data_IF_375603797190
#
_entry.id   IF_375603797190
#
_cell.length_a   1.000
_cell.length_b   1.000
_cell.length_c   1.000
_cell.angle_alpha   90.00
_cell.angle_beta   90.00
_cell.angle_gamma   90.00
#
_symmetry.space_group_name_H-M   'P 1'
#
loop_
_entity.id
_entity.type
_entity.pdbx_description
1 polymer ?
#
# COMPACT_ATOMS: atom_id res chain seq x y z
N UNK A 1 -17.96 -26.36 -17.93
CA UNK A 1 -17.05 -27.30 -18.06
C UNK A 1 -16.47 -27.25 -17.01
N UNK A 2 -15.56 -27.79 -16.01
CA UNK A 2 -15.09 -27.89 -14.67
C UNK A 2 -13.14 -27.47 -15.06
N UNK A 3 -13.21 -28.39 -16.37
CA UNK A 3 -11.80 -28.00 -16.60
C UNK A 3 -11.23 -26.17 -17.11
N UNK A 4 -12.72 -25.50 -17.56
CA UNK A 4 -12.32 -24.31 -18.07
C UNK A 4 -11.91 -23.23 -16.97
N UNK A 5 -13.02 -23.83 -15.70
CA UNK A 5 -13.04 -23.09 -14.37
C UNK A 5 -11.54 -23.11 -13.86
N UNK A 6 -11.15 -24.14 -13.59
CA UNK A 6 -9.52 -24.69 -13.31
C UNK A 6 -8.90 -24.03 -14.26
N UNK A 7 -8.70 -23.49 -15.00
CA UNK A 7 -7.64 -22.76 -16.11
C UNK A 7 -7.31 -21.50 -16.20
N UNK A 8 -8.93 -20.97 -15.67
CA UNK A 8 -8.92 -19.55 -15.56
C UNK A 8 -8.64 -19.36 -14.25
N UNK A 9 -8.74 -20.08 -13.23
CA UNK A 9 -8.62 -19.52 -11.69
C UNK A 9 -6.65 -19.62 -11.51
N UNK A 10 -6.17 -20.00 -12.70
CA UNK A 10 -4.60 -20.51 -12.58
C UNK A 10 -4.13 -19.56 -13.40
N UNK A 11 -4.72 -18.79 -14.17
CA UNK A 11 -4.31 -18.05 -14.67
C UNK A 11 -4.31 -16.93 -14.06
N UNK A 12 -5.58 -16.48 -14.05
CA UNK A 12 -6.11 -14.99 -13.20
C UNK A 12 -5.03 -14.85 -11.45
N UNK A 13 -4.25 -15.93 -10.81
CA UNK A 13 -3.67 -16.46 -9.66
C UNK A 13 -2.38 -15.85 -10.22
N UNK A 14 -2.00 -16.39 -11.45
CA UNK A 14 -0.63 -16.00 -12.24
C UNK A 14 -0.38 -14.26 -12.43
N UNK A 15 -1.80 -14.23 -13.08
CA UNK A 15 -1.61 -12.74 -13.85
C UNK A 15 -1.52 -11.32 -12.41
N UNK A 16 -2.37 -11.95 -11.13
CA UNK A 16 -2.34 -10.96 -9.92
C UNK A 16 -1.21 -10.89 -9.28
N UNK A 17 -0.28 -11.76 -9.56
CA UNK A 17 0.82 -12.24 -8.50
C UNK A 17 1.61 -11.87 -9.64
N UNK A 18 1.92 -11.53 -10.74
CA UNK A 18 2.80 -10.95 -11.77
C UNK A 18 2.38 -9.14 -11.93
N UNK A 19 1.42 -9.08 -12.13
CA UNK A 19 1.34 -7.84 -11.32
C UNK A 19 1.45 -7.31 -10.37
N UNK A 20 1.70 -7.64 -9.45
CA UNK A 20 1.72 -7.21 -8.59
C UNK A 20 3.89 -7.01 -8.43
N UNK A 21 4.58 -7.74 -9.59
CA UNK A 21 5.70 -8.06 -9.36
C UNK A 21 6.50 -7.35 -10.50
N UNK A 22 5.68 -7.26 -11.65
CA UNK A 22 5.92 -6.42 -13.05
C UNK A 22 5.48 -5.35 -13.37
N UNK A 23 4.20 -5.15 -12.75
CA UNK A 23 3.37 -3.83 -13.12
C UNK A 23 4.51 -2.66 -12.45
N UNK A 24 3.67 -1.68 -13.16
CA UNK A 24 3.80 -0.60 -13.41
C UNK A 24 3.59 -0.16 -11.80
N UNK A 25 4.89 0.51 -10.99
CA UNK A 25 5.21 0.83 -9.76
C UNK A 25 3.78 2.18 -9.59
N UNK A 26 3.30 1.76 -9.03
CA UNK A 26 1.88 2.89 -8.72
C UNK A 26 2.56 3.54 -7.24
N UNK A 27 3.40 4.11 -7.17
CA UNK A 27 4.56 4.83 -6.84
C UNK A 27 4.12 6.13 -7.46
N UNK A 28 2.90 6.18 -7.08
CA UNK A 28 2.58 8.00 -8.21
C UNK A 28 3.08 9.13 -6.89
N UNK A 29 3.68 8.16 -5.58
CA UNK A 29 3.96 9.38 -4.68
C UNK A 29 5.09 10.47 -5.30
N UNK A 30 4.93 11.39 -4.80
CA UNK A 30 5.47 12.59 -5.64
C UNK A 30 6.90 13.06 -5.04
N UNK A 31 8.25 12.69 -5.80
CA UNK A 31 9.12 12.50 -5.31
C UNK A 31 9.60 13.72 -4.51
N UNK A 32 8.70 14.77 -4.43
CA UNK A 32 8.67 16.08 -3.35
C UNK A 32 7.20 16.16 -2.76
N UNK A 33 7.70 14.93 -1.62
CA UNK A 33 6.21 15.02 -0.62
C UNK A 33 6.83 16.07 0.53
N UNK A 34 7.00 17.39 0.21
CA UNK A 34 7.04 17.87 1.59
C UNK A 34 5.72 17.22 2.46
N UNK A 35 6.34 16.94 3.61
CA UNK A 35 5.67 16.38 4.76
C UNK A 35 4.93 17.59 5.90
N UNK A 36 3.54 17.40 5.59
CA UNK A 36 2.77 18.74 6.26
C UNK A 36 2.90 18.81 7.48
N UNK A 37 3.39 18.26 8.59
CA UNK A 37 3.50 18.03 9.46
C UNK A 37 5.00 17.96 10.02
N UNK A 38 5.62 19.28 10.37
CA UNK A 38 6.53 19.36 11.64
C UNK A 38 6.16 18.99 12.69
N UNK A 39 5.22 18.73 12.94
CA UNK A 39 4.55 18.05 14.72
C UNK A 39 5.48 17.59 15.42
N UNK A 40 6.42 18.85 16.17
CA UNK A 40 6.95 18.58 17.56
C UNK A 40 6.24 17.14 18.44
N UNK A 41 7.10 16.47 18.27
CA UNK A 41 5.97 15.07 19.13
C UNK A 41 5.77 15.07 20.61
N UNK A 42 6.22 16.71 21.56
CA UNK A 42 6.14 17.00 22.64
C UNK A 42 5.49 18.46 22.83
N UNK A 43 4.29 18.16 22.30
CA UNK A 43 3.21 19.02 22.80
C UNK A 43 3.02 18.43 24.55
N UNK A 44 4.00 19.18 25.55
CA UNK A 44 3.66 18.77 27.06
C UNK A 44 2.54 19.44 27.17
N UNK A 45 1.65 18.19 27.58
CA UNK A 45 0.33 18.24 27.78
C UNK A 45 -0.34 16.79 28.14
N UNK A 46 0.27 16.60 29.25
CA UNK A 46 -0.18 15.77 30.49
C UNK A 46 0.04 15.92 31.87
N UNK A 47 -0.04 16.87 32.21
CA UNK A 47 0.78 17.28 33.94
C UNK A 47 -0.68 17.79 33.98
N UNK A 48 -1.37 16.50 35.03
CA UNK A 48 -2.47 16.61 36.09
C UNK A 48 -1.15 16.62 37.54
N UNK A 49 -1.59 18.01 37.41
CA UNK A 49 -0.94 18.78 38.98
C UNK A 49 -2.11 18.32 39.90
N UNK A 50 -2.22 17.19 40.38
CA UNK A 50 -2.90 17.14 42.17
C UNK A 50 -2.62 15.76 42.97
#
# INVERSE_FOLDING_TARGET
MRITKIFTSVITYVSDAASRIFGLSDDNYPATGTQPFTGDFNDKKHNPKA
#
